data_IF_512571101592
#
_entry.id   IF_512571101592
#
_cell.length_a   1.000
_cell.length_b   1.000
_cell.length_c   1.000
_cell.angle_alpha   90.00
_cell.angle_beta   90.00
_cell.angle_gamma   90.00
#
_symmetry.space_group_name_H-M   'P 1'
#
loop_
_entity.id
_entity.type
_entity.pdbx_description
1 polymer ?
#
# COMPACT_ATOMS: atom_id res chain seq x y z
N UNK A 1 -6.57 -10.18 2.82
CA UNK A 1 -7.31 -9.23 3.71
C UNK A 1 -6.30 -9.66 4.99
N UNK A 2 -5.81 -10.93 6.11
CA UNK A 2 -4.80 -10.72 6.80
C UNK A 2 -3.80 -10.01 6.79
N UNK A 3 -2.88 -10.58 5.97
CA UNK A 3 -1.71 -10.02 5.31
C UNK A 3 -1.84 -8.53 5.43
N UNK A 4 -1.95 -8.04 4.71
CA UNK A 4 -2.39 -6.51 4.39
C UNK A 4 -3.27 -5.78 5.39
N UNK A 5 -4.33 -6.36 6.02
CA UNK A 5 -4.65 -5.72 7.22
C UNK A 5 -3.57 -5.79 8.34
N UNK A 6 -2.61 -6.45 8.45
CA UNK A 6 -1.89 -6.80 9.54
C UNK A 6 -0.62 -5.73 9.37
N UNK A 7 -0.39 -5.28 8.15
CA UNK A 7 0.47 -4.37 7.89
C UNK A 7 -0.23 -2.73 7.94
N UNK A 8 -1.14 -2.48 6.89
CA UNK A 8 -1.61 -1.26 7.06
C UNK A 8 -2.56 -0.74 8.28
N UNK A 9 -3.85 -1.64 8.02
CA UNK A 9 -4.96 -1.32 8.85
C UNK A 9 -4.46 -0.28 10.46
N UNK A 10 -4.74 0.62 10.61
CA UNK A 10 -5.13 2.19 11.70
C UNK A 10 -5.11 0.81 12.94
N UNK A 11 -6.22 -0.04 12.85
CA UNK A 11 -7.24 -0.71 14.02
C UNK A 11 -6.37 -2.06 14.36
N UNK A 12 -5.94 -2.91 13.19
CA UNK A 12 -4.86 -4.04 13.28
C UNK A 12 -3.70 -4.18 12.97
N UNK A 13 -2.99 -3.03 12.42
CA UNK A 13 -1.42 -3.09 12.38
C UNK A 13 -0.78 -4.20 13.95
N UNK A 14 -0.05 -4.81 13.09
CA UNK A 14 1.17 -5.25 14.09
C UNK A 14 0.68 -6.13 15.23
N UNK A 15 -1.28 -6.66 14.77
CA UNK A 15 -1.99 -7.43 16.11
C UNK A 15 -2.14 -8.78 15.31
N UNK A 16 -2.34 -9.73 16.30
CA UNK A 16 -2.58 -11.26 15.81
C UNK A 16 -3.99 -11.09 15.59
N UNK A 17 -4.84 -11.43 14.49
CA UNK A 17 -6.22 -11.77 14.56
C UNK A 17 -6.99 -12.97 14.30
N UNK A 18 -8.19 -13.00 13.90
CA UNK A 18 -8.91 -13.93 13.19
C UNK A 18 -9.93 -13.34 12.05
N UNK A 19 -10.30 -14.13 11.01
CA UNK A 19 -11.04 -13.52 10.14
C UNK A 19 -11.99 -13.14 10.51
N UNK A 20 -12.54 -13.82 11.86
CA UNK A 20 -13.91 -12.85 12.61
C UNK A 20 -14.03 -11.78 13.09
N UNK A 21 -12.47 -12.02 14.04
CA UNK A 21 -12.40 -10.96 14.64
C UNK A 21 -12.97 -9.42 13.66
N UNK A 22 -11.80 -9.30 12.41
CA UNK A 22 -11.72 -8.16 11.24
C UNK A 22 -13.36 -7.91 11.03
N UNK A 23 -13.74 -9.29 10.43
CA UNK A 23 -15.06 -9.26 9.53
C UNK A 23 -16.27 -8.65 10.79
N UNK A 24 -16.17 -8.61 12.06
CA UNK A 24 -16.92 -8.34 13.13
C UNK A 24 -16.88 -6.47 12.96
N UNK A 25 -15.74 -6.45 13.11
CA UNK A 25 -15.10 -4.92 12.84
C UNK A 25 -15.25 -4.64 12.22
N UNK A 26 -14.97 -4.71 10.69
CA UNK A 26 -15.23 -4.56 9.55
C UNK A 26 -16.99 -3.89 9.55
N UNK A 27 -17.39 -4.98 9.67
CA UNK A 27 -19.44 -4.64 9.23
C UNK A 27 -19.30 -3.30 10.58
N UNK A 28 -18.81 -3.62 11.57
CA UNK A 28 -19.12 -2.65 12.66
C UNK A 28 -19.08 -1.32 12.19
N UNK A 29 -18.03 -0.77 11.67
CA UNK A 29 -17.76 0.35 11.12
C UNK A 29 -17.89 0.68 9.52
N UNK A 30 -18.42 -0.08 8.61
CA UNK A 30 -19.51 -0.17 7.49
C UNK A 30 -20.79 -0.57 7.37
N UNK A 31 -21.22 -1.17 8.34
CA UNK A 31 -22.57 -1.66 8.08
C UNK A 31 -22.86 -3.19 7.51
N UNK A 32 -22.09 -3.38 6.33
CA UNK A 32 -21.74 -4.85 5.59
C UNK A 32 -20.36 -5.05 5.74
N UNK A 33 -19.78 -6.40 5.17
CA UNK A 33 -18.73 -6.76 4.64
C UNK A 33 -18.34 -7.00 3.32
N UNK A 34 -18.21 -6.04 2.68
CA UNK A 34 -17.37 -5.44 1.46
C UNK A 34 -15.80 -5.30 0.81
N UNK A 35 -15.24 -5.87 1.77
CA UNK A 35 -13.94 -5.81 1.33
C UNK A 35 -13.08 -5.90 0.48
N UNK A 36 -13.62 -7.35 -0.04
CA UNK A 36 -13.13 -7.14 -2.00
C UNK A 36 -13.68 -6.28 -3.11
N UNK A 37 -14.68 -5.74 -2.63
CA UNK A 37 -15.24 -4.68 -3.50
C UNK A 37 -14.90 -3.11 -3.20
N UNK A 38 -14.37 -3.35 -1.75
CA UNK A 38 -13.43 -1.64 -0.98
C UNK A 38 -12.38 -1.32 -1.84
N UNK A 39 -11.72 -2.57 -1.59
CA UNK A 39 -10.25 -2.28 -2.67
C UNK A 39 -10.01 -2.70 -3.72
N UNK A 40 -8.98 -2.00 -4.61
CA UNK A 40 -8.54 -2.40 -6.14
C UNK A 40 -7.40 -3.17 -5.80
N UNK A 41 -6.34 -2.93 -4.88
CA UNK A 41 -5.66 -4.11 -5.09
C UNK A 41 -4.93 -4.61 -3.62
N UNK A 42 -3.75 -5.38 -3.51
CA UNK A 42 -3.32 -6.22 -2.51
C UNK A 42 -2.27 -6.08 -2.40
N UNK A 43 -1.65 -5.28 -1.34
CA UNK A 43 -0.01 -5.44 -0.74
C UNK A 43 0.54 -6.57 0.31
N UNK A 44 1.59 -6.62 -0.06
CA UNK A 44 2.11 -7.61 0.89
C UNK A 44 3.46 -7.57 0.93
N UNK A 45 3.94 -6.98 1.73
CA UNK A 45 5.67 -7.08 1.95
C UNK A 45 6.24 -8.80 2.19
N UNK A 46 7.61 -9.01 1.98
CA UNK A 46 7.45 -10.16 2.41
C UNK A 46 7.88 -10.62 3.71
N UNK A 47 8.10 -9.44 4.60
CA UNK A 47 7.96 -9.62 5.81
C UNK A 47 6.82 -10.04 6.95
N UNK A 48 5.67 -9.89 5.91
CA UNK A 48 4.21 -10.01 6.84
C UNK A 48 3.55 -11.04 6.19
N UNK A 49 4.56 -11.92 5.69
CA UNK A 49 4.17 -13.65 5.95
C UNK A 49 5.34 -14.43 6.94
N UNK A 50 6.03 -13.67 7.94
CA UNK A 50 6.63 -14.40 8.84
C UNK A 50 6.01 -14.84 10.02
N UNK A 51 4.95 -13.51 10.26
CA UNK A 51 4.09 -13.89 11.60
C UNK A 51 3.13 -15.34 11.50
N UNK A 52 2.70 -15.51 9.85
CA UNK A 52 1.80 -16.79 9.59
C UNK A 52 2.77 -18.06 10.21
N UNK A 53 4.10 -17.90 9.10
CA UNK A 53 5.11 -18.71 9.20
C UNK A 53 5.59 -19.55 10.51
N UNK A 54 5.50 -18.46 11.13
CA UNK A 54 5.63 -18.45 12.73
C UNK A 54 4.50 -19.45 13.86
N UNK A 55 3.24 -19.15 13.06
CA UNK A 55 2.11 -19.63 13.35
C UNK A 55 1.75 -18.69 14.48
N UNK A 56 2.11 -17.48 14.56
CA UNK A 56 1.55 -16.53 15.56
C UNK A 56 -0.43 -16.22 14.94
N UNK A 57 -0.69 -16.12 13.58
CA UNK A 57 -2.11 -16.22 13.12
C UNK A 57 -2.20 -17.62 12.94
N UNK A 58 -3.44 -17.89 14.07
CA UNK A 58 -3.86 -19.17 14.33
C UNK A 58 -5.17 -19.06 13.20
N UNK A 59 -5.76 -20.77 12.89
CA UNK A 59 -6.25 -21.05 11.96
C UNK A 59 -6.47 -20.39 10.79
N UNK A 60 -5.49 -20.58 9.36
CA UNK A 60 -5.05 -20.41 8.28
C UNK A 60 -6.35 -21.34 7.79
N UNK A 61 -6.70 -19.86 6.36
CA UNK A 61 -7.66 -20.22 5.43
C UNK A 61 -6.53 -21.37 4.41
N UNK A 62 -7.30 -22.09 3.72
CA UNK A 62 -6.70 -22.96 2.75
C UNK A 62 -5.91 -21.44 1.63
N UNK A 63 -6.88 -20.46 1.42
CA UNK A 63 -6.28 -19.61 0.27
C UNK A 63 -5.04 -18.78 1.15
N UNK A 64 -5.32 -18.56 1.97
CA UNK A 64 -3.81 -18.03 3.09
C UNK A 64 -2.87 -19.07 2.97
N UNK A 65 -3.03 -20.41 3.20
CA UNK A 65 -2.05 -21.48 2.92
C UNK A 65 -1.38 -21.50 1.83
N UNK A 66 -2.39 -21.51 0.75
CA UNK A 66 -1.66 -21.71 -0.73
C UNK A 66 -0.95 -20.51 -1.33
N UNK A 67 -0.97 -19.25 -0.53
CA UNK A 67 -0.36 -18.00 -0.73
C UNK A 67 1.09 -18.20 -0.08
N UNK A 68 0.98 -18.63 0.91
CA UNK A 68 2.28 -19.01 1.88
C UNK A 68 3.42 -20.02 0.67
N UNK A 69 2.71 -21.29 0.52
CA UNK A 69 3.11 -22.03 -0.41
C UNK A 69 3.57 -21.42 -1.63
N UNK A 70 3.31 -20.46 -1.96
CA UNK A 70 3.82 -19.82 -2.99
C UNK A 70 4.81 -19.16 -3.31
N UNK A 71 5.17 -18.95 -1.96
CA UNK A 71 6.89 -17.59 -1.97
C UNK A 71 7.75 -18.70 -1.07
N UNK A 72 7.08 -19.99 -0.37
CA UNK A 72 8.12 -20.65 0.49
C UNK A 72 9.38 -20.69 0.14
N UNK A 73 9.91 -21.02 -1.51
CA UNK A 73 11.09 -20.86 -1.79
C UNK A 73 11.75 -19.44 -2.37
N UNK A 74 11.02 -18.49 -1.82
CA UNK A 74 11.87 -16.94 -2.26
C UNK A 74 12.26 -16.46 -0.98
N UNK A 75 13.85 -16.27 -1.21
CA UNK A 75 15.24 -15.78 -0.51
C UNK A 75 14.94 -14.39 -0.54
N UNK A 76 15.10 -13.47 0.18
CA UNK A 76 15.50 -12.16 0.63
C UNK A 76 13.68 -11.06 0.54
N UNK A 77 14.74 -9.88 0.23
CA UNK A 77 12.85 -8.86 0.10
C UNK A 77 12.30 -9.48 -1.04
N UNK A 78 10.68 -9.68 -0.96
CA UNK A 78 10.17 -9.01 -1.80
C UNK A 78 8.86 -8.35 -1.70
N UNK A 79 8.36 -7.67 -2.58
CA UNK A 79 7.00 -7.55 -2.40
C UNK A 79 6.08 -8.46 -3.53
N UNK A 80 4.81 -8.84 -2.71
CA UNK A 80 3.93 -9.64 -3.39
C UNK A 80 2.42 -8.50 -3.92
N UNK A 81 2.38 -7.94 -4.69
CA UNK A 81 1.17 -7.39 -5.41
C UNK A 81 -0.10 -8.15 -5.95
N UNK A 82 -1.39 -8.29 -5.60
CA UNK A 82 -2.58 -8.67 -5.83
C UNK A 82 -3.22 -7.57 -6.92
N UNK A 83 -3.46 -7.61 -8.05
CA UNK A 83 -4.21 -6.31 -8.71
C UNK A 83 -5.43 -7.37 -9.99
N UNK A 84 -6.35 -7.12 -10.19
CA UNK A 84 -7.37 -7.47 -11.30
C UNK A 84 -6.93 -6.83 -12.43
N UNK A 85 -7.57 -7.57 -13.27
CA UNK A 85 -7.14 -7.38 -15.10
C UNK A 85 -8.01 -6.17 -15.40
N UNK A 86 -8.76 -5.65 -14.99
CA UNK A 86 -9.05 -4.62 -15.06
C UNK A 86 -8.72 -3.04 -14.62
N UNK A 87 -7.63 -3.24 -13.80
CA UNK A 87 -7.00 -2.20 -13.18
C UNK A 87 -6.44 -1.47 -14.21
N UNK A 88 -6.52 -0.10 -14.07
CA UNK A 88 -5.73 0.91 -14.97
C UNK A 88 -4.30 0.81 -14.46
N UNK A 89 -3.11 1.22 -16.00
CA UNK A 89 -2.52 1.07 -15.67
C UNK A 89 -1.48 2.06 -14.44
N UNK A 90 -2.42 3.13 -14.51
CA UNK A 90 -1.86 4.02 -12.90
C UNK A 90 -2.14 3.22 -12.02
N UNK A 91 -3.44 2.17 -11.66
CA UNK A 91 -3.56 1.62 -9.91
C UNK A 91 -2.33 0.31 -10.46
N UNK A 92 -1.50 -0.36 -11.82
CA UNK A 92 -0.57 -0.93 -10.95
C UNK A 92 0.54 -0.41 -10.83
N UNK A 93 0.82 1.08 -11.76
CA UNK A 93 1.85 1.71 -10.97
C UNK A 93 2.11 2.32 -9.75
N UNK A 94 0.90 2.17 -8.92
CA UNK A 94 0.89 2.91 -7.89
C UNK A 94 1.16 1.33 -6.93
N UNK A 95 0.74 0.05 -7.16
CA UNK A 95 1.32 -0.90 -6.48
C UNK A 95 2.87 -1.36 -6.86
N UNK A 96 3.38 -0.69 -8.14
CA UNK A 96 4.92 -1.34 -7.96
C UNK A 96 5.53 0.32 -7.18
N UNK A 97 5.13 1.26 -6.98
CA UNK A 97 5.26 2.72 -6.44
C UNK A 97 5.80 1.62 -4.78
N UNK A 98 4.38 1.07 -4.52
CA UNK A 98 5.06 0.88 -3.11
C UNK A 98 6.61 -0.30 -2.99
N UNK A 99 5.90 -1.49 -3.64
CA UNK A 99 7.12 -2.56 -4.16
C UNK A 99 8.68 -2.01 -4.07
N UNK A 100 8.77 -1.32 -4.66
CA UNK A 100 9.94 0.03 -5.15
C UNK A 100 10.46 0.09 -3.83
N UNK A 101 9.19 1.27 -2.96
CA UNK A 101 9.78 1.60 -1.75
C UNK A 101 10.00 0.94 -0.66
N UNK A 102 9.71 -0.48 -1.02
CA UNK A 102 9.96 -1.60 0.19
C UNK A 102 11.16 -2.49 -0.47
N UNK A 103 11.55 -2.26 -1.08
CA UNK A 103 12.40 -3.65 -1.82
C UNK A 103 14.11 -2.75 -1.90
N UNK A 104 13.99 -1.57 -2.81
CA UNK A 104 14.87 -0.92 -3.21
C UNK A 104 15.34 0.27 -2.50
N UNK A 105 16.35 0.11 -1.10
CA UNK A 105 16.36 1.33 -0.30
C UNK A 105 16.95 2.80 -1.17
N UNK A 106 17.76 2.24 -2.15
CA UNK A 106 18.26 3.49 -2.86
C UNK A 106 16.61 4.36 -3.69
N UNK A 107 16.03 4.00 -3.96
CA UNK A 107 14.96 4.26 -4.20
C UNK A 107 14.21 5.31 -3.50
N UNK A 108 13.90 4.06 -2.59
CA UNK A 108 13.37 4.85 -1.10
C UNK A 108 14.18 6.01 -0.32
N UNK A 109 15.48 6.17 -0.57
CA UNK A 109 16.23 7.26 -0.01
C UNK A 109 15.43 7.81 -0.53
N UNK A 110 15.64 8.13 -2.14
CA UNK A 110 15.75 9.36 -3.31
C UNK A 110 14.28 9.85 -2.67
N UNK A 111 12.86 8.48 -2.64
CA UNK A 111 11.96 9.11 -2.68
C UNK A 111 11.28 9.99 -2.10
N UNK A 112 12.25 9.55 -0.22
CA UNK A 112 12.35 10.50 0.66
C UNK A 112 12.81 11.80 0.49
N UNK A 113 14.19 11.96 0.28
CA UNK A 113 14.59 13.09 -0.26
C UNK A 113 13.77 14.47 -0.70
N UNK A 114 12.86 13.63 -1.65
CA UNK A 114 11.76 14.86 -2.20
C UNK A 114 10.83 15.10 -1.69
N UNK A 115 10.25 14.36 -0.70
CA UNK A 115 9.24 14.39 -0.19
C UNK A 115 9.12 15.17 0.91
N UNK A 116 10.97 15.48 1.47
CA UNK A 116 10.66 16.04 2.49
C UNK A 116 11.23 17.66 2.05
N UNK A 117 10.94 18.18 0.85
CA UNK A 117 10.93 19.26 0.07
C UNK A 117 9.62 19.84 0.23
N UNK A 118 8.29 18.88 0.57
CA UNK A 118 6.97 19.45 0.13
C UNK A 118 6.38 19.49 1.60
N UNK A 119 5.27 20.23 1.95
CA UNK A 119 4.43 19.51 2.92
C UNK A 119 3.14 18.76 3.00
N UNK A 120 3.60 17.65 3.65
CA UNK A 120 2.93 16.94 3.38
C UNK A 120 1.51 16.87 3.96
N UNK A 121 0.87 17.47 5.05
CA UNK A 121 0.10 17.66 5.89
C UNK A 121 -1.31 17.84 4.89
N UNK A 122 -1.58 18.64 4.04
CA UNK A 122 -2.85 17.97 2.66
C UNK A 122 -3.02 16.68 2.78
N UNK A 123 -1.88 16.17 2.16
CA UNK A 123 -2.02 14.53 1.74
C UNK A 123 -2.47 13.67 2.76
N UNK A 124 -1.55 13.74 3.99
CA UNK A 124 -1.57 12.89 5.03
C UNK A 124 -3.05 13.32 6.13
N UNK A 125 -3.74 14.68 5.73
CA UNK A 125 -4.98 14.57 6.29
C UNK A 125 -6.02 13.65 5.49
N UNK A 126 -5.72 14.08 4.28
CA UNK A 126 -6.72 13.21 3.23
C UNK A 126 -6.63 11.46 3.37
N UNK A 127 -5.52 11.33 3.56
CA UNK A 127 -5.25 9.43 3.93
C UNK A 127 -5.72 9.19 5.27
N UNK A 128 -5.55 10.26 6.38
CA UNK A 128 -6.18 9.88 7.46
C UNK A 128 -7.81 9.94 7.61
N UNK A 129 -8.53 10.88 6.56
CA UNK A 129 -9.69 11.17 6.46
C UNK A 129 -10.41 9.58 5.67
N UNK A 130 -9.83 8.91 5.04
CA UNK A 130 -9.80 7.46 4.44
C UNK A 130 -9.90 6.32 5.51
N UNK A 131 -9.27 6.52 6.51
CA UNK A 131 -9.81 5.60 7.73
C UNK A 131 -8.92 4.21 7.69
N UNK A 132 -8.06 4.28 6.51
CA UNK A 132 -7.71 2.79 5.87
C UNK A 132 -6.07 2.48 6.38
N UNK A 133 -5.43 3.88 6.38
CA UNK A 133 -3.89 3.65 6.27
C UNK A 133 -3.57 4.59 7.50
N UNK A 134 -2.58 3.28 8.48
CA UNK A 134 -1.88 3.84 9.54
C UNK A 134 -0.97 4.64 9.34
N UNK A 135 -0.56 5.84 10.06
CA UNK A 135 0.21 6.70 9.90
C UNK A 135 1.77 6.45 9.47
N UNK A 136 2.27 5.59 9.96
CA UNK A 136 3.49 4.53 9.39
C UNK A 136 3.81 4.54 8.13
N UNK A 137 2.85 4.06 7.05
CA UNK A 137 2.71 4.00 5.60
C UNK A 137 2.62 5.42 5.00
N UNK A 138 1.77 6.61 5.62
CA UNK A 138 1.40 8.20 5.05
C UNK A 138 2.96 8.38 3.58
N UNK A 139 3.75 8.15 4.33
CA UNK A 139 4.99 8.72 3.34
C UNK A 139 5.10 7.33 1.97
N UNK A 140 4.75 6.44 2.17
CA UNK A 140 4.91 5.55 1.15
C UNK A 140 3.28 5.72 0.07
N UNK A 141 2.24 5.65 0.85
CA UNK A 141 1.19 6.27 -0.27
C UNK A 141 1.31 7.57 -0.53
N UNK A 142 1.88 8.15 0.12
CA UNK A 142 1.78 9.74 -1.02
C UNK A 142 2.53 9.89 -1.96
N UNK A 143 4.06 8.98 -2.28
CA UNK A 143 4.56 8.65 -2.93
C UNK A 143 3.80 8.19 -4.30
N UNK A 144 3.00 7.27 -4.03
CA UNK A 144 2.78 6.07 -5.22
C UNK A 144 1.29 7.04 -5.60
N UNK A 145 0.37 8.11 -4.47
CA UNK A 145 -0.62 9.09 -5.08
C UNK A 145 0.14 10.34 -5.96
N UNK A 146 1.21 10.78 -5.32
CA UNK A 146 2.12 11.74 -5.97
C UNK A 146 2.74 11.89 -7.66
N UNK A 147 2.84 10.22 -7.59
CA UNK A 147 3.39 9.56 -9.02
C UNK A 147 2.40 9.02 -10.37
N UNK A 148 1.14 8.75 -9.21
CA UNK A 148 0.00 7.73 -10.38
C UNK A 148 -1.06 8.26 -10.40
N UNK A 149 -1.53 8.76 -9.18
CA UNK A 149 -2.82 9.26 -8.86
C UNK A 149 -3.82 10.55 -8.38
N UNK A 150 -2.73 11.79 -9.42
CA UNK A 150 -2.90 13.01 -9.80
C UNK A 150 -4.44 13.19 -9.59
N UNK A 151 -5.20 12.92 -10.52
CA UNK A 151 -6.83 12.99 -10.27
C UNK A 151 -7.14 13.05 -8.76
N UNK A 152 -6.97 12.21 -8.33
CA UNK A 152 -7.78 11.55 -7.30
C UNK A 152 -6.96 12.76 -6.21
N UNK A 153 -5.91 13.54 -5.93
CA UNK A 153 -5.97 14.19 -4.96
C UNK A 153 -6.70 15.41 -5.72
N UNK A 154 -6.69 15.70 -6.60
CA UNK A 154 -7.68 16.91 -6.93
C UNK A 154 -9.20 16.87 -7.20
N UNK A 155 -9.33 16.02 -7.53
CA UNK A 155 -10.98 15.42 -7.09
C UNK A 155 -11.58 15.36 -5.60
N UNK A 156 -10.46 15.04 -4.78
CA UNK A 156 -10.18 15.40 -3.30
C UNK A 156 -10.04 17.20 -2.51
N UNK A 157 -9.83 17.75 -3.36
CA UNK A 157 -9.56 19.21 -3.47
C UNK A 157 -8.49 19.53 -2.58
N UNK A 158 -7.09 18.92 -3.29
CA UNK A 158 -5.65 18.92 -2.87
C UNK A 158 -5.09 19.67 -4.00
N UNK A 159 -4.63 20.91 -3.15
CA UNK A 159 -3.84 22.02 -4.44
C UNK A 159 -2.89 21.41 -4.12
N UNK A 160 -2.48 21.13 -5.87
CA UNK A 160 -1.00 20.47 -6.64
C UNK A 160 -0.31 21.30 -7.07
N UNK A 161 -0.54 22.41 -7.05
CA UNK A 161 0.31 23.79 -6.97
C UNK A 161 1.40 23.60 -6.09
N UNK A 162 1.71 23.48 -5.33
CA UNK A 162 3.22 23.40 -4.71
C UNK A 162 3.77 21.73 -4.65
N UNK A 163 3.21 20.99 -5.12
CA UNK A 163 3.57 19.42 -5.65
C UNK A 163 4.16 19.29 -6.52
N UNK A 164 4.02 19.98 -7.82
CA UNK A 164 4.49 20.49 -9.51
C UNK A 164 5.57 19.69 -9.35
N UNK A 165 6.54 20.34 -8.54
CA UNK A 165 8.13 19.96 -9.23
C UNK A 165 8.77 18.84 -8.14
N UNK A 166 8.28 18.46 -7.28
CA UNK A 166 8.21 17.29 -6.32
C UNK A 166 7.43 15.73 -7.06
N UNK A 167 5.99 15.81 -7.92
CA UNK A 167 5.68 15.07 -8.56
C UNK A 167 6.77 14.80 -10.13
N UNK A 168 7.07 16.17 -10.35
CA UNK A 168 7.90 15.86 -11.66
C UNK A 168 9.17 14.81 -11.69
N UNK A 169 9.84 15.33 -10.30
CA UNK A 169 11.21 14.27 -9.91
C UNK A 169 10.87 13.31 -9.26
N UNK A 170 9.96 12.89 -8.08
CA UNK A 170 9.30 11.43 -8.47
C UNK A 170 8.81 10.47 -9.50
N UNK A 171 8.25 10.95 -10.21
CA UNK A 171 7.89 10.44 -11.62
C UNK A 171 9.20 9.81 -12.19
N UNK A 172 10.36 10.73 -12.50
CA UNK A 172 11.88 10.62 -13.18
C UNK A 172 12.17 9.42 -12.51
N UNK A 173 12.39 9.57 -11.06
CA UNK A 173 12.73 8.56 -10.49
C UNK A 173 12.35 7.18 -10.25
N UNK A 174 11.01 7.39 -10.37
CA UNK A 174 9.68 5.80 -10.43
C UNK A 174 10.06 5.38 -12.15
N UNK A 175 10.51 5.90 -13.06
CA UNK A 175 10.95 5.52 -14.65
C UNK A 175 12.72 5.05 -14.41
N UNK A 176 13.15 6.08 -13.57
CA UNK A 176 14.80 5.18 -13.59
C UNK A 176 14.78 3.40 -12.99
N UNK A 177 13.58 3.43 -12.23
CA UNK A 177 14.21 2.67 -11.16
C UNK A 177 13.42 1.61 -12.20
N UNK A 178 12.09 1.93 -12.54
CA UNK A 178 10.96 0.68 -13.30
C UNK A 178 11.22 0.40 -14.59
N UNK A 179 11.73 1.51 -15.73
CA UNK A 179 11.37 1.68 -16.89
C UNK A 179 9.79 2.08 -17.51
N UNK A 180 9.34 2.26 -16.38
CA UNK A 180 7.68 2.64 -16.47
C UNK A 180 7.27 3.87 -16.68
N UNK A 181 6.61 4.04 -17.68
CA UNK A 181 5.76 5.61 -17.66
C UNK A 181 4.66 5.99 -16.61
N UNK A 182 4.98 6.49 -15.64
CA UNK A 182 4.04 6.97 -14.41
C UNK A 182 2.97 8.12 -15.55
N UNK A 183 1.83 7.95 -14.48
CA UNK A 183 0.74 8.45 -15.31
C UNK A 183 -0.17 9.30 -14.13
#
# INVERSE_FOLDING_TARGET
MRFQEHYESPQFRGKYFSRREYKKWYRAQRGQFSYFADWSGFNIPSSMLEPFADGRFKRLSRRERTLMQAFEDKDGLFYIIGTYKTDSPSTLNHEISHGMFFINEKYRQEVLAELDKVDLGPIEKYLASTGGYHPSVWRDEAQAYLINNRDTLEHHGIDLGPYLATMGRLQDIFRRYTGLRPY
#
